data_IF_208649663657
#
_entry.id   IF_208649663657
#
_cell.length_a   1.000
_cell.length_b   1.000
_cell.length_c   1.000
_cell.angle_alpha   90.00
_cell.angle_beta   90.00
_cell.angle_gamma   90.00
#
_symmetry.space_group_name_H-M   'P 1'
#
loop_
_entity.id
_entity.type
_entity.pdbx_description
1 polymer ?
#
# COMPACT_ATOMS: atom_id res chain seq x y z
N UNK A 1 24.95 3.01 -20.82
CA UNK A 1 23.84 2.52 -21.28
C UNK A 1 22.44 3.10 -20.37
N UNK A 2 21.74 4.16 -20.68
CA UNK A 2 20.54 4.52 -20.30
C UNK A 2 19.49 4.02 -20.07
N UNK A 3 19.21 3.27 -18.61
CA UNK A 3 17.81 2.54 -18.53
C UNK A 3 16.88 3.49 -18.84
N UNK A 4 16.62 2.92 -20.15
CA UNK A 4 15.20 3.03 -20.83
C UNK A 4 13.60 2.97 -19.67
N UNK A 5 12.80 3.72 -19.80
CA UNK A 5 11.36 3.36 -18.31
C UNK A 5 10.74 1.61 -19.52
N UNK A 6 10.50 1.50 -18.29
CA UNK A 6 9.95 -0.17 -19.17
C UNK A 6 8.28 0.45 -19.25
N UNK A 7 7.98 -0.07 -20.21
CA UNK A 7 6.79 0.68 -20.92
C UNK A 7 5.41 0.15 -19.69
N UNK A 8 5.83 -0.95 -19.20
CA UNK A 8 4.21 -0.91 -18.16
C UNK A 8 4.52 0.28 -17.45
N UNK A 9 5.40 1.14 -16.78
CA UNK A 9 5.01 1.77 -15.75
C UNK A 9 5.00 3.33 -16.29
N UNK A 10 5.13 3.80 -17.49
CA UNK A 10 4.98 4.67 -18.33
C UNK A 10 3.22 4.38 -18.43
N UNK A 11 2.71 3.68 -19.17
CA UNK A 11 1.57 2.91 -19.08
C UNK A 11 0.54 3.41 -17.80
N UNK A 12 1.41 2.64 -16.71
CA UNK A 12 0.47 2.66 -15.12
C UNK A 12 0.58 3.73 -15.32
N UNK A 13 2.00 5.05 -14.76
CA UNK A 13 1.48 6.57 -14.50
C UNK A 13 0.54 7.21 -15.39
N UNK A 14 0.58 6.99 -16.43
CA UNK A 14 -0.58 7.87 -17.20
C UNK A 14 -2.00 7.30 -16.82
N UNK A 15 -1.95 5.95 -16.84
CA UNK A 15 -3.71 5.18 -16.71
C UNK A 15 -3.60 5.83 -14.95
N UNK A 16 -2.88 5.89 -14.02
CA UNK A 16 -3.55 6.19 -12.37
C UNK A 16 -2.64 7.08 -11.85
N UNK A 17 -2.17 7.72 -12.91
CA UNK A 17 -1.44 8.81 -12.10
C UNK A 17 0.07 9.23 -10.81
N UNK A 18 -0.13 10.26 -9.95
CA UNK A 18 0.24 9.69 -8.50
C UNK A 18 -0.01 8.86 -7.36
N UNK A 19 -1.61 8.80 -7.86
CA UNK A 19 -2.36 7.84 -6.54
C UNK A 19 -1.76 6.62 -7.10
N UNK A 20 -1.94 5.87 -8.19
CA UNK A 20 -1.02 4.65 -8.78
C UNK A 20 0.52 4.60 -8.59
N UNK A 21 1.04 5.12 -8.58
CA UNK A 21 2.27 5.58 -8.46
C UNK A 21 2.69 5.45 -6.58
N UNK A 22 2.14 6.04 -5.80
CA UNK A 22 2.06 5.49 -4.59
C UNK A 22 1.42 4.52 -4.12
N UNK A 23 0.91 3.70 -4.65
CA UNK A 23 -0.24 2.55 -4.69
C UNK A 23 1.12 1.40 -4.99
N UNK A 24 1.35 1.44 -6.12
CA UNK A 24 2.51 0.97 -6.52
C UNK A 24 3.91 0.66 -5.73
N UNK A 25 4.51 1.41 -5.15
CA UNK A 25 5.44 2.37 -4.58
C UNK A 25 5.30 1.14 -2.83
N UNK A 26 3.59 1.14 -2.98
CA UNK A 26 3.24 0.27 -1.27
C UNK A 26 3.20 -0.96 -1.70
N UNK A 27 2.89 -1.43 -3.06
CA UNK A 27 3.42 -2.64 -3.48
C UNK A 27 3.99 -3.26 -3.17
N UNK A 28 5.45 -2.53 -3.57
CA UNK A 28 6.63 -2.58 -3.97
C UNK A 28 7.07 -3.30 -2.38
N UNK A 29 7.02 -2.13 -1.72
CA UNK A 29 7.24 -2.70 -0.14
C UNK A 29 6.49 -3.84 0.43
N UNK A 30 5.42 -4.11 0.41
CA UNK A 30 4.76 -5.40 0.70
C UNK A 30 5.27 -6.80 0.55
N UNK A 31 6.46 -6.82 -0.53
CA UNK A 31 7.52 -7.92 -0.41
C UNK A 31 8.53 -7.68 -0.24
N UNK A 32 8.80 -6.74 1.17
CA UNK A 32 9.31 -6.54 1.89
C UNK A 32 9.12 -6.48 3.39
N UNK A 33 8.06 -6.62 3.68
CA UNK A 33 7.28 -6.32 4.65
C UNK A 33 7.22 -7.04 5.93
N UNK A 34 7.77 -7.85 5.86
CA UNK A 34 8.40 -8.42 7.64
C UNK A 34 9.71 -7.82 7.38
N UNK A 35 10.62 -7.27 6.86
CA UNK A 35 12.03 -6.91 6.42
C UNK A 35 11.89 -5.12 6.94
N UNK A 36 10.94 -4.53 6.40
CA UNK A 36 10.81 -2.78 6.70
C UNK A 36 10.28 -2.96 8.16
N UNK A 37 9.26 -3.84 8.85
CA UNK A 37 9.00 -3.99 10.03
C UNK A 37 9.91 -4.15 10.86
N UNK A 38 10.61 -5.20 10.87
CA UNK A 38 11.88 -5.60 11.23
C UNK A 38 12.96 -4.13 11.61
N UNK A 39 13.14 -3.43 10.62
CA UNK A 39 14.15 -2.13 10.25
C UNK A 39 12.91 -1.19 10.95
N UNK A 40 12.00 -1.04 11.07
CA UNK A 40 11.44 0.08 11.11
C UNK A 40 10.03 0.47 11.99
N UNK A 41 9.82 -0.72 12.65
CA UNK A 41 8.62 -1.28 13.65
C UNK A 41 7.32 -1.51 13.20
N UNK A 42 6.93 -0.52 11.73
CA UNK A 42 5.54 -0.91 11.07
C UNK A 42 5.91 -0.99 9.52
N UNK A 43 5.00 -1.38 9.10
CA UNK A 43 4.74 -1.28 7.69
C UNK A 43 2.87 -0.71 7.21
N UNK A 44 2.94 0.46 6.66
CA UNK A 44 1.61 1.07 6.68
C UNK A 44 0.52 0.40 6.26
N UNK A 45 -0.72 0.64 6.58
CA UNK A 45 -1.67 -0.44 6.31
C UNK A 45 -2.40 0.58 5.46
N UNK A 46 -2.57 0.36 4.14
CA UNK A 46 -2.54 0.81 2.63
C UNK A 46 -4.46 0.81 3.02
N UNK A 47 -4.98 1.96 2.80
CA UNK A 47 -6.69 2.08 2.09
C UNK A 47 -6.56 2.89 0.85
N UNK A 48 -7.29 2.23 -0.29
CA UNK A 48 -7.78 2.82 -1.10
C UNK A 48 -9.34 2.93 -1.48
N UNK A 49 -9.67 4.61 -1.48
CA UNK A 49 -10.99 5.05 -1.23
C UNK A 49 -11.13 5.80 -2.32
N UNK A 50 -12.89 5.63 -2.74
CA UNK A 50 -12.99 6.42 -3.47
C UNK A 50 -14.91 6.29 -3.75
N UNK A 51 -15.25 6.97 -4.48
CA UNK A 51 -16.75 6.77 -5.24
C UNK A 51 -16.70 5.54 -6.10
N UNK A 52 -18.13 5.39 -6.08
CA UNK A 52 -18.33 3.94 -7.10
C UNK A 52 -17.74 4.49 -8.63
N UNK A 53 -16.96 3.43 -9.10
CA UNK A 53 -16.87 3.73 -10.81
C UNK A 53 -15.23 4.79 -11.05
N UNK A 54 -14.71 5.08 -9.42
CA UNK A 54 -13.60 5.88 -10.14
C UNK A 54 -12.32 5.05 -9.99
N UNK A 55 -12.15 3.42 -10.18
CA UNK A 55 -11.38 2.92 -10.91
C UNK A 55 -10.63 1.99 -9.63
N UNK A 56 -10.96 1.72 -8.53
CA UNK A 56 -10.62 0.86 -6.99
C UNK A 56 -10.49 -0.23 -8.06
N UNK A 57 -10.94 -0.62 -8.23
CA UNK A 57 -10.74 -2.34 -8.48
C UNK A 57 -9.97 -2.79 -9.79
N UNK A 58 -10.18 -1.22 -10.78
CA UNK A 58 -9.06 -1.90 -11.75
C UNK A 58 -7.75 -1.44 -11.50
N UNK A 59 -7.26 -0.10 -10.24
CA UNK A 59 -5.69 0.33 -10.22
C UNK A 59 -5.23 -1.29 -9.47
N UNK A 60 -6.15 -1.94 -8.54
CA UNK A 60 -6.00 -3.28 -7.77
C UNK A 60 -5.28 -4.49 -8.65
N UNK A 61 -6.58 -4.30 -9.44
CA UNK A 61 -6.15 -5.83 -10.79
C UNK A 61 -4.69 -5.40 -11.54
N UNK A 62 -4.55 -4.36 -11.82
CA UNK A 62 -3.38 -4.03 -12.37
C UNK A 62 -2.13 -4.32 -11.70
N UNK A 63 -2.31 -4.29 -10.18
CA UNK A 63 -1.19 -4.07 -9.00
C UNK A 63 -0.70 -5.80 -9.33
N UNK A 64 -1.71 -6.46 -9.28
CA UNK A 64 -2.06 -8.04 -9.05
C UNK A 64 -1.54 -8.59 -10.42
N UNK A 65 -1.74 -7.84 -11.86
CA UNK A 65 -1.30 -7.97 -12.85
C UNK A 65 0.59 -8.19 -13.40
N UNK A 66 0.78 -6.75 -12.20
CA UNK A 66 2.27 -6.39 -12.18
C UNK A 66 3.33 -8.08 -11.25
N UNK A 67 2.33 -8.61 -10.30
CA UNK A 67 3.10 -9.62 -9.69
C UNK A 67 3.00 -11.10 -10.46
N UNK A 68 2.27 -10.72 -11.59
CA UNK A 68 2.37 -12.22 -11.98
C UNK A 68 0.61 -13.21 -12.21
N UNK A 69 0.04 -12.77 -11.24
CA UNK A 69 -1.20 -13.27 -10.55
C UNK A 69 -2.57 -12.58 -11.89
N UNK A 70 -3.13 -13.42 -12.53
CA UNK A 70 -4.25 -13.39 -13.83
C UNK A 70 -5.33 -12.64 -12.23
N UNK A 71 -5.77 -13.61 -12.05
CA UNK A 71 -6.85 -13.36 -10.98
C UNK A 71 -6.22 -12.71 -9.87
N UNK A 72 -7.52 -11.37 -9.33
CA UNK A 72 -7.34 -10.84 -8.11
C UNK A 72 -7.37 -11.62 -7.09
N UNK A 73 -6.72 -11.56 -6.46
CA UNK A 73 -6.33 -12.50 -5.07
C UNK A 73 -7.08 -11.56 -3.42
N UNK A 74 -7.90 -11.16 -4.06
CA UNK A 74 -8.80 -10.08 -3.34
C UNK A 74 -9.75 -10.74 -2.25
N UNK A 75 -10.01 -10.68 -1.14
CA UNK A 75 -11.00 -11.22 -0.23
C UNK A 75 -11.78 -10.21 0.39
N UNK A 76 -12.90 -10.91 0.36
CA UNK A 76 -14.29 -9.77 0.94
C UNK A 76 -14.77 -10.93 2.24
N UNK A 77 -15.32 -10.16 3.48
CA UNK A 77 -16.18 -10.76 4.27
C UNK A 77 -17.79 -11.93 3.39
N UNK A 78 -17.68 -11.59 2.59
CA UNK A 78 -18.74 -11.94 1.70
C UNK A 78 -18.18 -13.18 0.66
N UNK A 79 -16.73 -13.64 0.76
CA UNK A 79 -15.59 -14.45 0.39
C UNK A 79 -15.26 -15.24 1.39
N UNK A 80 -15.56 -14.83 2.39
CA UNK A 80 -14.13 -15.15 3.34
C UNK A 80 -14.86 -15.11 4.65
N UNK A 81 -14.92 -16.06 5.45
CA UNK A 81 -15.17 -16.29 6.84
C UNK A 81 -13.90 -15.51 7.82
N UNK A 82 -14.32 -14.38 8.57
CA UNK A 82 -12.73 -14.00 9.87
C UNK A 82 -11.69 -15.04 10.42
N UNK A 83 -12.43 -16.14 10.34
CA UNK A 83 -11.69 -17.47 10.38
C UNK A 83 -10.67 -17.89 9.35
N UNK A 84 -11.38 -17.87 8.24
CA UNK A 84 -10.41 -18.27 7.36
C UNK A 84 -9.85 -16.99 6.68
N UNK A 85 -9.83 -15.86 6.76
CA UNK A 85 -8.82 -14.52 6.54
C UNK A 85 -7.85 -14.68 7.74
N UNK A 86 -8.17 -14.90 9.35
CA UNK A 86 -6.97 -14.99 10.24
C UNK A 86 -6.05 -15.71 9.75
N UNK A 87 -6.20 -17.55 9.28
CA UNK A 87 -5.27 -18.00 8.77
C UNK A 87 -4.95 -17.95 7.14
N UNK A 88 -5.55 -16.52 6.25
CA UNK A 88 -5.14 -16.15 5.72
C UNK A 88 -3.44 -15.24 5.93
N UNK A 89 -3.84 -14.09 6.97
CA UNK A 89 -2.62 -13.79 7.58
C UNK A 89 -1.74 -14.12 8.61
N UNK A 90 -2.03 -15.12 8.73
CA UNK A 90 -0.89 -15.83 9.56
C UNK A 90 -0.19 -16.81 8.19
N UNK A 91 -0.62 -17.03 6.97
CA UNK A 91 0.15 -17.53 5.97
C UNK A 91 1.16 -16.73 5.16
N UNK A 92 0.09 -15.08 5.29
CA UNK A 92 1.04 -14.19 4.61
C UNK A 92 2.71 -13.54 4.81
N UNK A 93 3.33 -14.17 4.51
CA UNK A 93 5.01 -13.69 4.26
C UNK A 93 5.07 -12.89 3.02
N UNK A 94 5.79 -11.56 3.47
CA UNK A 94 6.10 -10.99 2.77
C UNK A 94 5.35 -10.35 0.96
N UNK A 95 3.78 -10.39 1.14
CA UNK A 95 3.27 -10.63 0.09
C UNK A 95 1.79 -9.37 0.44
N UNK A 96 1.20 -8.70 -0.10
CA UNK A 96 -0.29 -8.31 0.14
C UNK A 96 -1.29 -9.04 0.41
N UNK A 97 -1.40 -9.01 1.36
CA UNK A 97 -3.17 -9.00 1.19
C UNK A 97 -4.11 -7.95 1.43
N UNK A 98 -5.37 -7.99 0.19
CA UNK A 98 -5.91 -6.85 -0.03
C UNK A 98 -7.41 -7.65 0.18
N UNK A 99 -8.06 -6.62 1.00
CA UNK A 99 -9.35 -6.60 1.51
C UNK A 99 -10.54 -5.75 1.39
N UNK A 100 -11.51 -6.25 0.22
CA UNK A 100 -12.61 -5.66 -0.66
C UNK A 100 -13.92 -5.45 0.44
N UNK A 101 -14.30 -4.58 0.03
CA UNK A 101 -15.33 -4.32 0.43
C UNK A 101 -16.85 -5.08 0.36
N UNK A 102 -17.54 -5.52 1.38
CA UNK A 102 -18.52 -6.76 1.00
C UNK A 102 -19.72 -5.48 0.34
N UNK A 103 -21.20 -6.50 0.57
CA UNK A 103 -22.29 -5.99 0.26
C UNK A 103 -22.49 -5.26 1.50
N UNK A 104 -22.56 -5.59 2.42
CA UNK A 104 -22.64 -5.01 3.64
C UNK A 104 -21.21 -3.88 4.41
N UNK A 105 -20.70 -3.35 3.10
CA UNK A 105 -19.58 -2.80 3.32
C UNK A 105 -18.63 -3.07 4.13
N UNK A 106 -17.98 -2.68 5.23
CA UNK A 106 -16.70 -3.31 6.24
C UNK A 106 -17.46 -3.90 7.59
N UNK A 107 -19.06 -3.59 7.65
CA UNK A 107 -19.37 -4.92 8.45
C UNK A 107 -19.06 -6.42 8.99
N UNK A 108 -19.06 -6.38 9.97
CA UNK A 108 -18.41 -7.90 10.43
C UNK A 108 -16.95 -8.16 10.31
N UNK A 109 -15.72 -7.26 10.05
CA UNK A 109 -15.07 -7.32 10.20
C UNK A 109 -14.16 -7.53 11.71
N UNK A 110 -13.60 -8.24 12.13
CA UNK A 110 -13.27 -8.05 13.70
C UNK A 110 -11.79 -7.21 14.15
N UNK A 111 -12.07 -5.98 13.63
CA UNK A 111 -11.13 -4.24 13.73
C UNK A 111 -10.46 -5.11 15.28
N UNK A 112 -10.59 -5.52 16.19
CA UNK A 112 -9.88 -5.58 17.69
C UNK A 112 -8.62 -6.81 17.17
N UNK A 113 -9.19 -8.32 16.40
CA UNK A 113 -8.40 -8.80 16.09
C UNK A 113 -7.41 -8.18 14.62
N UNK A 114 -7.70 -7.51 14.02
CA UNK A 114 -6.95 -7.11 12.79
C UNK A 114 -6.17 -6.23 13.26
N UNK A 115 -6.45 -5.13 14.22
CA UNK A 115 -5.48 -4.52 14.89
C UNK A 115 -4.39 -5.13 15.34
N UNK A 116 -4.65 -6.23 16.25
CA UNK A 116 -3.96 -6.84 17.27
C UNK A 116 -2.59 -7.42 16.37
N UNK A 117 -3.23 -8.17 15.36
CA UNK A 117 -2.09 -8.93 14.05
C UNK A 117 -1.52 -7.99 13.71
N UNK A 118 -1.81 -6.65 13.48
CA UNK A 118 -1.06 -5.97 12.72
C UNK A 118 0.06 -5.18 13.81
N UNK A 119 -0.51 -5.31 15.33
CA UNK A 119 0.62 -4.69 15.87
C UNK A 119 1.72 -5.67 16.64
N UNK A 120 1.76 -7.20 15.69
CA UNK A 120 2.70 -7.91 16.19
C UNK A 120 2.38 -8.95 17.41
N UNK A 121 0.39 -8.79 17.32
CA UNK A 121 0.16 -10.01 18.30
C UNK A 121 -0.15 -11.08 17.86
N UNK A 122 -0.48 -12.01 18.48
CA UNK A 122 0.19 -13.97 18.00
C UNK A 122 -1.56 -14.59 17.18
N UNK A 123 -1.28 -14.60 15.85
CA UNK A 123 -2.54 -14.61 15.45
C UNK A 123 -2.49 -16.06 15.74
N UNK A 124 -3.74 -16.69 16.97
CA UNK A 124 -3.99 -17.97 17.11
C UNK A 124 -3.93 -19.19 15.62
N UNK A 125 -3.10 -20.25 15.80
CA UNK A 125 -3.25 -21.52 14.86
C UNK A 125 -3.79 -22.64 15.66
N UNK A 126 -5.41 -22.81 15.44
CA UNK A 126 -6.00 -23.58 15.40
C UNK A 126 -5.52 -25.27 15.25
N UNK A 127 -4.48 -25.77 15.93
CA UNK A 127 -4.29 -27.07 15.28
C UNK A 127 -4.65 -27.90 16.51
N UNK A 128 -4.78 -29.16 16.40
CA UNK A 128 -4.77 -31.00 17.16
C UNK A 128 -3.91 -30.34 18.60
N UNK A 129 -2.94 -29.87 18.38
CA UNK A 129 -1.49 -29.76 18.84
C UNK A 129 -1.40 -28.55 20.11
N UNK A 130 -1.84 -28.75 21.36
CA UNK A 130 -1.80 -27.88 22.44
C UNK A 130 -0.62 -26.80 22.48
N UNK A 131 0.70 -26.84 21.81
CA UNK A 131 2.24 -26.83 22.52
C UNK A 131 2.33 -25.47 21.10
N UNK A 132 1.15 -25.48 19.83
CA UNK A 132 1.75 -24.13 18.71
C UNK A 132 1.71 -22.66 19.41
N UNK A 133 3.07 -21.91 19.50
CA UNK A 133 2.95 -20.83 19.63
C UNK A 133 1.81 -19.64 18.41
N UNK A 134 1.60 -19.18 18.60
CA UNK A 134 0.67 -18.21 17.99
C UNK A 134 1.47 -17.72 16.68
N UNK A 135 1.34 -17.18 15.51
CA UNK A 135 1.97 -17.00 14.53
C UNK A 135 2.07 -15.42 14.05
N UNK A 136 3.27 -14.58 13.91
CA UNK A 136 2.80 -13.10 14.08
C UNK A 136 2.68 -12.63 12.44
N UNK A 137 2.15 -12.10 12.16
CA UNK A 137 1.64 -11.19 10.59
C UNK A 137 2.66 -10.78 9.83
N UNK A 138 3.00 -11.46 8.67
CA UNK A 138 4.46 -11.27 8.38
C UNK A 138 3.91 -9.93 7.08
N UNK A 139 2.41 -10.09 6.42
CA UNK A 139 2.21 -9.84 5.11
C UNK A 139 2.13 -8.59 5.43
N UNK A 140 1.24 -7.18 3.81
CA UNK A 140 1.20 -6.12 4.35
C UNK A 140 -0.57 -6.49 4.17
N UNK A 141 -1.29 -5.52 4.27
CA UNK A 141 -2.48 -5.30 4.35
C UNK A 141 -3.05 -3.93 3.77
N UNK A 142 -3.92 -4.18 3.19
CA UNK A 142 -4.70 -3.19 1.71
C UNK A 142 -6.16 -3.37 2.15
N UNK A 143 -6.93 -2.49 1.92
CA UNK A 143 -8.26 -2.01 2.09
C UNK A 143 -8.94 -1.27 0.76
N UNK A 144 -9.80 -1.57 0.31
CA UNK A 144 -10.38 -1.07 -0.81
C UNK A 144 -11.88 -1.05 -0.73
N UNK A 145 -12.61 0.50 -0.98
CA UNK A 145 -13.68 0.10 -0.35
C UNK A 145 -14.18 2.14 -0.41
N UNK A 146 -14.92 2.20 0.79
CA UNK A 146 -15.09 3.15 1.60
C UNK A 146 -14.01 3.65 2.65
N UNK A 147 -14.43 4.84 3.42
CA UNK A 147 -13.34 5.24 4.67
C UNK A 147 -13.44 4.06 5.83
N UNK A 148 -12.36 4.24 6.15
CA UNK A 148 -11.97 3.68 7.71
C UNK A 148 -12.37 4.16 9.24
N UNK A 149 -12.74 3.95 9.55
CA UNK A 149 -13.28 4.83 11.07
C UNK A 149 -11.93 4.29 11.60
N UNK A 150 -11.78 2.69 12.15
CA UNK A 150 -11.23 1.87 13.17
C UNK A 150 -9.62 2.02 13.22
N UNK A 151 -9.02 1.98 12.13
CA UNK A 151 -7.79 1.84 12.10
C UNK A 151 -6.96 3.09 11.63
N UNK A 152 -7.30 4.38 12.30
CA UNK A 152 -6.89 5.30 11.55
C UNK A 152 -5.52 5.81 11.77
N UNK A 153 -4.75 5.87 12.63
CA UNK A 153 -3.44 6.46 12.71
C UNK A 153 -2.24 5.63 12.04
N UNK A 154 -2.71 4.55 11.92
CA UNK A 154 -1.64 3.62 10.88
C UNK A 154 -1.99 3.07 9.68
N UNK A 155 -2.94 3.61 9.07
CA UNK A 155 -3.38 3.64 7.46
C UNK A 155 -2.97 5.30 6.73
N UNK A 156 -2.77 4.77 5.46
CA UNK A 156 -1.88 6.08 4.44
C UNK A 156 -3.19 5.46 3.69
N UNK A 157 -4.06 6.60 3.31
CA UNK A 157 -4.73 6.89 2.68
C UNK A 157 -4.79 7.37 1.24
N UNK A 158 -4.91 6.42 0.20
CA UNK A 158 -4.95 7.18 -1.49
C UNK A 158 -6.57 7.47 -1.86
N UNK A 159 -6.71 8.31 -1.66
CA UNK A 159 -8.61 8.82 -2.11
C UNK A 159 -8.59 8.68 -3.91
N UNK A 160 -9.01 8.33 -4.15
CA UNK A 160 -9.54 8.35 -5.65
C UNK A 160 -10.43 9.26 -6.01
N UNK A 161 -10.00 9.97 -6.67
CA UNK A 161 -11.27 11.03 -6.87
C UNK A 161 -11.79 10.84 -8.51
N UNK A 162 -12.65 10.86 -8.61
CA UNK A 162 -13.43 10.76 -9.70
C UNK A 162 -12.49 12.23 -11.13
N UNK A 163 -12.18 11.62 -12.36
CA UNK A 163 -11.48 12.25 -12.94
C UNK A 163 -12.50 11.44 -14.58
N UNK A 164 -12.09 12.32 -15.63
CA UNK A 164 -12.73 12.59 -16.77
C UNK A 164 -11.97 11.54 -17.60
N UNK A 165 -12.68 10.73 -18.05
CA UNK A 165 -12.11 9.34 -19.05
C UNK A 165 -11.30 10.58 -19.68
N UNK A 166 -9.92 10.57 -20.07
CA UNK A 166 -9.27 10.61 -21.39
C UNK A 166 -8.53 10.17 -22.60
N UNK A 167 -8.67 9.85 -23.84
CA UNK A 167 -8.32 9.10 -24.63
C UNK A 167 -7.07 8.10 -24.40
N UNK A 168 -6.11 9.09 -23.90
CA UNK A 168 -4.66 8.72 -23.61
C UNK A 168 -4.40 7.54 -22.25
N UNK A 169 -5.63 8.28 -21.29
CA UNK A 169 -5.76 7.31 -19.79
C UNK A 169 -6.46 5.76 -20.43
N UNK A 170 -7.62 5.91 -21.25
CA UNK A 170 -8.20 4.78 -21.74
C UNK A 170 -7.66 4.06 -22.80
N UNK A 171 -6.33 4.28 -23.15
CA UNK A 171 -5.67 3.54 -24.20
C UNK A 171 -4.63 2.96 -23.24
N UNK A 172 -4.19 3.55 -22.35
CA UNK A 172 -2.98 3.28 -21.33
C UNK A 172 -3.81 2.36 -20.27
N UNK A 173 -5.01 2.27 -20.01
CA UNK A 173 -5.30 1.14 -19.20
C UNK A 173 -5.46 -0.21 -20.45
N UNK A 174 -6.42 0.14 -21.40
CA UNK A 174 -6.44 -1.02 -22.48
C UNK A 174 -4.96 -1.56 -22.48
N UNK A 175 -3.75 -0.95 -22.71
CA UNK A 175 -2.48 -1.15 -23.61
C UNK A 175 -1.86 -1.94 -22.21
N UNK A 176 -2.17 -1.76 -20.67
CA UNK A 176 -1.80 -2.52 -19.61
C UNK A 176 -2.64 -3.79 -19.53
N UNK A 177 -4.12 -3.60 -20.19
CA UNK A 177 -4.51 -5.33 -20.60
C UNK A 177 -4.19 -6.43 -21.39
N UNK A 178 -3.25 -5.53 -22.23
CA UNK A 178 -3.20 -6.07 -23.78
C UNK A 178 -1.59 -6.64 -23.87
N UNK A 179 -0.84 -5.97 -22.22
CA UNK A 179 0.19 -6.58 -22.05
C UNK A 179 0.41 -8.03 -21.54
N UNK A 180 1.15 -8.95 -21.77
CA UNK A 180 1.20 -10.28 -21.40
C UNK A 180 1.39 -10.15 -20.10
N UNK A 181 1.25 -11.65 -19.28
CA UNK A 181 1.53 -11.47 -17.67
C UNK A 181 3.41 -11.70 -17.83
N UNK A 182 3.94 -12.32 -18.75
CA UNK A 182 5.30 -12.37 -19.22
C UNK A 182 6.17 -10.97 -19.34
N UNK A 183 5.07 -9.82 -19.66
CA UNK A 183 5.66 -8.60 -19.88
C UNK A 183 5.81 -7.57 -18.07
N UNK A 184 5.17 -8.65 -17.12
CA UNK A 184 5.18 -8.30 -16.03
C UNK A 184 6.02 -8.69 -15.02
N UNK A 185 6.77 -9.88 -15.29
CA UNK A 185 7.87 -10.84 -14.39
C UNK A 185 8.59 -9.98 -13.89
N UNK A 186 9.22 -9.42 -14.85
CA UNK A 186 10.54 -8.14 -14.34
C UNK A 186 10.06 -7.33 -12.85
N UNK A 187 9.07 -6.94 -12.83
CA UNK A 187 8.40 -6.25 -12.08
C UNK A 187 9.13 -6.88 -10.17
N UNK A 188 8.00 -8.15 -10.05
CA UNK A 188 8.28 -8.93 -8.41
C UNK A 188 9.53 -9.05 -8.73
N UNK A 189 10.59 -9.70 -9.39
CA UNK A 189 11.69 -10.35 -9.68
C UNK A 189 12.17 -9.31 -9.12
N UNK A 190 12.51 -7.71 -9.79
CA UNK A 190 13.55 -6.97 -9.44
C UNK A 190 13.08 -6.28 -7.97
N UNK A 191 12.21 -6.27 -7.35
CA UNK A 191 11.71 -5.69 -6.65
C UNK A 191 12.21 -6.77 -5.41
N UNK A 192 11.76 -7.73 -5.71
CA UNK A 192 12.19 -8.97 -4.40
C UNK A 192 14.00 -8.98 -4.67
N UNK A 193 14.43 -9.36 -5.46
CA UNK A 193 16.48 -8.88 -5.76
C UNK A 193 16.86 -7.94 -4.88
N UNK A 194 16.27 -6.70 -5.19
CA UNK A 194 16.74 -5.28 -4.87
C UNK A 194 16.65 -5.27 -3.12
N UNK A 195 17.04 -6.03 -2.35
CA UNK A 195 16.83 -6.09 -1.00
C UNK A 195 17.92 -4.78 0.33
N UNK A 196 19.33 -4.90 -0.98
CA UNK A 196 20.13 -3.91 -0.44
C UNK A 196 19.99 -2.46 -0.68
N UNK A 197 19.24 -2.26 -1.88
CA UNK A 197 19.07 -1.01 -2.27
C UNK A 197 17.66 -0.64 -0.90
N UNK A 198 16.57 -1.42 -1.42
CA UNK A 198 15.45 -1.26 -0.14
C UNK A 198 16.55 -0.51 1.00
N UNK A 199 16.89 -1.48 1.42
CA UNK A 199 17.56 -1.30 3.07
C UNK A 199 18.72 0.19 2.89
N UNK A 200 19.35 0.48 2.25
CA UNK A 200 19.80 1.79 1.96
C UNK A 200 18.97 3.05 1.79
N UNK A 201 17.86 2.36 1.28
CA UNK A 201 16.44 3.52 1.13
C UNK A 201 15.88 3.78 2.94
N UNK A 202 15.58 2.66 3.50
CA UNK A 202 14.82 2.82 4.31
C UNK A 202 16.08 3.69 5.35
N UNK A 203 17.41 3.59 5.56
CA UNK A 203 18.21 4.70 6.44
C UNK A 203 17.80 6.32 6.32
N UNK A 204 16.77 6.63 5.23
CA UNK A 204 16.06 8.25 4.97
C UNK A 204 15.01 8.40 5.58
N UNK A 205 14.36 7.60 6.12
CA UNK A 205 12.92 7.19 6.46
C UNK A 205 12.62 8.63 7.88
N UNK A 206 14.20 8.90 8.79
CA UNK A 206 13.99 9.68 9.58
C UNK A 206 14.37 11.10 9.06
N UNK A 207 14.74 11.19 7.97
CA UNK A 207 15.32 12.62 7.50
C UNK A 207 13.77 12.71 6.52
N UNK A 208 12.94 11.93 5.90
CA UNK A 208 11.52 12.48 6.28
C UNK A 208 10.35 12.69 7.12
N UNK A 209 10.97 11.98 7.79
CA UNK A 209 10.05 12.16 9.38
C UNK A 209 10.47 13.47 9.77
N UNK A 210 11.64 14.02 9.97
CA UNK A 210 12.06 15.56 10.02
C UNK A 210 11.63 16.11 9.35
N UNK A 211 11.28 16.27 8.25
CA UNK A 211 10.86 16.85 6.72
C UNK A 211 9.30 16.80 7.11
N UNK A 212 8.34 16.17 6.91
CA UNK A 212 6.96 16.16 7.53
C UNK A 212 7.08 16.44 8.75
N UNK A 213 7.50 16.52 10.10
CA UNK A 213 7.49 17.34 11.22
C UNK A 213 7.93 18.86 10.91
N UNK A 214 8.57 19.57 10.67
CA UNK A 214 9.09 20.57 10.49
C UNK A 214 8.05 21.16 9.22
N UNK A 215 7.54 20.23 8.56
CA UNK A 215 6.12 21.30 7.60
C UNK A 215 5.02 21.26 7.90
N UNK A 216 4.85 20.51 9.12
CA UNK A 216 3.54 20.30 9.84
C UNK A 216 3.53 21.15 11.18
N UNK A 217 4.44 21.66 11.21
CA UNK A 217 5.09 22.39 13.02
C UNK A 217 4.35 21.42 14.05
N UNK A 218 5.57 20.17 13.59
CA UNK A 218 5.14 18.96 14.84
C UNK A 218 3.72 18.82 15.02
N UNK A 219 2.69 19.32 14.17
CA UNK A 219 1.39 18.62 14.30
C UNK A 219 1.06 17.45 13.98
N UNK A 220 1.86 16.60 13.47
CA UNK A 220 1.79 15.38 12.98
C UNK A 220 2.04 14.05 13.84
N UNK A 221 1.28 13.32 14.28
CA UNK A 221 1.47 11.79 15.23
C UNK A 221 3.05 11.55 14.44
N UNK A 222 3.42 10.96 15.58
CA UNK A 222 5.09 10.48 15.01
C UNK A 222 4.29 8.57 14.12
N UNK A 223 3.37 8.28 14.39
CA UNK A 223 3.43 7.16 13.67
C UNK A 223 3.03 7.80 12.40
N UNK A 224 1.93 8.66 12.53
CA UNK A 224 1.75 9.17 10.57
C UNK A 224 2.58 9.79 9.90
N UNK A 225 3.50 10.25 10.88
CA UNK A 225 4.90 11.20 10.31
C UNK A 225 5.93 9.68 9.87
N UNK A 226 6.15 8.26 10.59
CA UNK A 226 6.79 7.36 10.33
C UNK A 226 6.06 6.86 9.14
N UNK A 227 4.79 6.91 8.80
CA UNK A 227 3.97 5.98 7.93
C UNK A 227 4.30 6.84 6.56
N UNK A 228 4.09 7.96 6.44
CA UNK A 228 3.74 8.55 5.49
C UNK A 228 5.24 8.84 4.88
N UNK A 229 6.56 9.07 5.25
CA UNK A 229 7.64 9.12 5.37
C UNK A 229 8.62 7.43 4.79
N UNK A 230 8.23 6.44 5.12
CA UNK A 230 7.92 4.72 4.85
C UNK A 230 7.66 4.95 3.18
N UNK A 231 6.18 5.31 3.10
CA UNK A 231 6.08 5.80 1.85
C UNK A 231 7.13 6.26 1.12
N UNK A 232 7.08 7.66 1.25
CA UNK A 232 8.38 8.23 0.09
C UNK A 232 9.32 7.94 0.25
N UNK A 233 9.85 7.30 0.70
CA UNK A 233 10.95 6.21 0.60
C UNK A 233 10.79 4.93 -0.44
N UNK A 234 9.49 4.43 -0.54
CA UNK A 234 9.38 3.54 -0.99
C UNK A 234 9.07 3.84 -2.62
N UNK A 235 8.64 5.21 -2.34
CA UNK A 235 8.34 5.79 -4.29
C UNK A 235 9.76 5.74 -4.67
N UNK A 236 11.09 6.67 -3.93
CA UNK A 236 12.20 6.68 -4.23
C UNK A 236 12.66 5.43 -4.32
N UNK A 237 12.62 4.37 -3.75
CA UNK A 237 13.09 2.69 -4.22
C UNK A 237 12.75 2.21 -5.80
N UNK A 238 11.47 2.86 -5.64
CA UNK A 238 10.80 2.41 -7.05
C UNK A 238 11.49 3.64 -8.17
N UNK A 239 11.60 4.77 -8.24
CA UNK A 239 12.42 5.27 -9.12
C UNK A 239 14.15 4.71 -9.17
N UNK A 240 14.40 4.19 -8.31
CA UNK A 240 16.04 3.92 -8.36
C UNK A 240 15.77 2.49 -9.21
N UNK A 241 15.10 1.52 -9.10
CA UNK A 241 14.52 0.56 -9.79
C UNK A 241 14.33 0.38 -11.53
N UNK A 242 13.47 1.35 -11.82
CA UNK A 242 13.33 1.69 -12.74
C UNK A 242 12.55 3.00 -12.80
N UNK A 243 14.08 3.90 -13.64
CA UNK A 243 13.55 5.03 -14.27
C UNK A 243 12.88 5.62 -15.18
N UNK A 244 12.34 6.52 -14.84
CA UNK A 244 11.08 7.02 -15.33
C UNK A 244 11.17 8.23 -16.26
N UNK A 245 10.77 7.88 -17.72
CA UNK A 245 11.25 8.72 -18.19
C UNK A 245 11.14 10.42 -18.14
N UNK A 246 10.03 10.47 -16.92
CA UNK A 246 9.79 11.87 -16.51
C UNK A 246 10.32 11.88 -14.78
N UNK A 247 11.23 11.07 -15.06
CA UNK A 247 11.39 10.96 -13.41
C UNK A 247 11.63 11.75 -12.52
N UNK A 248 11.61 13.29 -12.70
CA UNK A 248 11.47 14.58 -11.59
C UNK A 248 9.89 14.52 -11.42
N UNK A 249 9.14 14.41 -12.33
CA UNK A 249 7.83 14.52 -11.94
C UNK A 249 7.13 14.13 -11.46
N UNK A 250 6.62 12.89 -11.98
CA UNK A 250 6.04 11.45 -11.44
C UNK A 250 6.25 11.17 -9.99
N UNK A 251 7.57 11.32 -9.73
CA UNK A 251 8.13 11.41 -8.39
C UNK A 251 7.82 12.28 -7.71
N UNK A 252 7.59 13.23 -7.96
CA UNK A 252 7.64 14.72 -7.28
C UNK A 252 6.53 14.70 -6.92
N UNK A 253 4.99 14.69 -7.89
CA UNK A 253 3.83 13.91 -8.09
C UNK A 253 3.50 13.43 -6.73
N UNK A 254 3.83 12.43 -6.63
CA UNK A 254 3.42 11.51 -5.26
C UNK A 254 4.64 11.86 -4.46
N UNK A 255 4.80 12.13 -4.13
CA UNK A 255 6.34 12.95 -2.90
C UNK A 255 4.77 14.30 -2.35
N UNK A 256 4.26 15.16 -3.24
CA UNK A 256 3.01 15.79 -3.07
C UNK A 256 1.96 15.08 -2.35
N UNK A 257 1.57 14.28 -3.48
CA UNK A 257 0.29 13.26 -2.48
C UNK A 257 0.50 12.87 -1.09
N UNK A 258 1.69 12.56 -1.11
CA UNK A 258 2.38 11.75 -0.02
C UNK A 258 2.35 12.76 1.56
N UNK A 259 2.72 14.48 0.93
CA UNK A 259 2.45 15.12 2.27
C UNK A 259 1.19 15.41 2.42
N UNK A 260 0.22 15.85 1.35
CA UNK A 260 -1.19 15.73 1.53
C UNK A 260 -2.14 15.00 2.30
N UNK A 261 -1.74 13.45 2.14
CA UNK A 261 -2.08 12.26 3.06
C UNK A 261 -2.29 12.59 4.22
N UNK A 262 -0.36 13.21 4.60
CA UNK A 262 -0.02 13.22 5.92
C UNK A 262 -0.81 14.30 6.44
N UNK A 263 -0.89 15.43 5.54
CA UNK A 263 -1.64 16.52 6.28
C UNK A 263 -3.37 16.65 6.67
N UNK A 264 -3.78 15.56 6.50
CA UNK A 264 -5.46 15.42 6.96
C UNK A 264 -5.30 14.53 8.08
N UNK A 265 -4.36 14.18 8.46
CA UNK A 265 -4.20 13.40 10.23
C UNK A 265 -3.75 14.83 10.74
N UNK A 266 -3.42 15.74 11.13
CA UNK A 266 -3.46 16.80 11.36
C UNK A 266 -4.31 17.56 11.68
N UNK A 267 -5.22 18.02 10.89
CA UNK A 267 -6.30 18.30 10.63
C UNK A 267 -7.43 17.17 11.37
N UNK A 268 -7.26 16.08 11.16
CA UNK A 268 -8.32 15.14 12.36
C UNK A 268 -7.48 14.98 13.68
N UNK A 269 -6.32 14.95 14.05
CA UNK A 269 -5.52 15.58 15.48
C UNK A 269 -6.15 16.64 16.16
N UNK A 270 -6.46 18.01 15.17
CA UNK A 270 -7.21 19.19 16.01
C UNK A 270 -8.85 18.86 16.10
N UNK A 271 -9.49 17.96 15.74
CA UNK A 271 -10.59 17.80 15.15
C UNK A 271 -10.69 16.75 16.00
N UNK A 272 -10.63 16.29 17.33
CA UNK A 272 -10.64 15.00 18.09
C UNK A 272 -10.86 15.84 19.41
N UNK A 273 -11.92 15.71 20.50
CA UNK A 273 -12.46 16.42 21.32
C UNK A 273 -11.09 15.86 22.14
N UNK A 274 -10.41 16.83 22.92
CA UNK A 274 -9.63 16.19 24.00
C UNK A 274 -10.55 16.11 25.63
N UNK A 275 -11.04 14.67 25.17
CA UNK A 275 -11.56 14.29 26.43
C UNK A 275 -10.59 13.86 27.45
N UNK A 276 -10.10 14.73 28.35
CA UNK A 276 -9.61 14.79 29.80
C UNK A 276 -10.66 13.59 30.65
#
# INVERSE_FOLDING_TARGET
MQKQTPKWLELFITAFGPSGLVALAWWAGAFHAQRIRELQLTYPILNITGNAGVGKSTLVANLWKLVGSSDAENRSLSTCSMGALLAILARAVNRPVVLEEGHSGHDGYDWNALSECYSGGAIARRTSDPVVAGVRFQGALAFVGGELETINRRIVNIHLHWQPRTADKSQAIQALYDLHIGDFSEFLVKVQESREQLMYRLGHVGAYVQSMQAETNNGLPADAARNHAQLRVLVDFLSDLFPMADDRKAQHDAHCLISDMAWSHVAMAHAAPTHY
#
